data_IF_500751524205
#
_entry.id   IF_500751524205
#
_cell.length_a   1.000
_cell.length_b   1.000
_cell.length_c   1.000
_cell.angle_alpha   90.00
_cell.angle_beta   90.00
_cell.angle_gamma   90.00
#
_symmetry.space_group_name_H-M   'P 1'
#
loop_
_entity.id
_entity.type
_entity.pdbx_description
1 polymer ?
#
# COMPACT_ATOMS: atom_id res chain seq x y z
N UNK A 1 -35.61 -26.49 71.31
CA UNK A 1 -36.65 -27.57 71.28
C UNK A 1 -36.35 -27.99 69.81
N UNK A 2 -36.05 -28.92 69.10
CA UNK A 2 -35.13 -30.27 69.68
C UNK A 2 -34.58 -30.66 68.70
N UNK A 3 -33.80 -31.24 68.79
CA UNK A 3 -32.84 -32.34 67.76
C UNK A 3 -33.40 -33.78 67.60
N UNK A 4 -33.33 -34.53 66.23
CA UNK A 4 -33.47 -35.83 66.06
C UNK A 4 -34.17 -36.41 65.08
N UNK A 5 -33.63 -37.35 64.25
CA UNK A 5 -33.72 -38.30 63.20
C UNK A 5 -34.80 -38.31 62.55
N UNK A 6 -34.62 -39.11 61.55
CA UNK A 6 -34.38 -39.91 60.76
C UNK A 6 -34.69 -40.69 59.24
N UNK A 7 -34.43 -40.38 58.30
CA UNK A 7 -34.77 -41.80 57.18
C UNK A 7 -35.64 -42.96 57.37
N UNK A 8 -36.84 -42.81 56.38
CA UNK A 8 -36.00 -43.93 55.45
C UNK A 8 -37.51 -43.86 54.05
N UNK A 9 -37.33 -44.15 53.17
CA UNK A 9 -38.27 -44.40 51.66
C UNK A 9 -38.88 -43.27 51.21
N UNK A 10 -39.26 -42.99 49.56
CA UNK A 10 -38.93 -43.66 48.67
C UNK A 10 -38.17 -43.48 47.65
N UNK A 11 -37.60 -44.03 47.08
CA UNK A 11 -36.81 -44.03 45.57
C UNK A 11 -38.26 -43.36 44.69
N UNK A 12 -37.84 -41.80 44.16
CA UNK A 12 -38.24 -41.37 42.91
C UNK A 12 -37.12 -40.09 42.75
N UNK A 13 -36.07 -40.04 42.28
CA UNK A 13 -35.76 -39.05 41.42
C UNK A 13 -34.04 -39.52 40.38
N UNK A 14 -33.97 -40.54 39.69
CA UNK A 14 -33.17 -40.68 38.41
C UNK A 14 -33.73 -41.01 37.73
N UNK A 15 -32.99 -39.81 36.40
CA UNK A 15 -33.62 -39.52 35.37
C UNK A 15 -34.62 -38.13 35.25
N UNK A 16 -33.45 -37.09 35.60
CA UNK A 16 -33.63 -35.96 35.33
C UNK A 16 -32.54 -34.82 35.05
N UNK A 17 -31.26 -35.53 34.90
CA UNK A 17 -29.68 -34.61 34.95
C UNK A 17 -29.05 -35.08 34.49
N UNK A 18 -29.83 -35.71 33.63
CA UNK A 18 -28.74 -36.13 31.76
C UNK A 18 -29.01 -35.91 30.40
N UNK A 19 -30.05 -34.62 30.33
CA UNK A 19 -30.01 -34.55 28.56
C UNK A 19 -30.41 -32.75 28.90
N UNK A 20 -29.41 -32.37 29.49
CA UNK A 20 -28.99 -30.48 29.85
C UNK A 20 -27.80 -30.57 29.66
N UNK A 21 -26.50 -31.32 29.17
CA UNK A 21 -25.36 -31.09 28.96
C UNK A 21 -24.94 -32.09 27.66
N UNK A 22 -25.92 -32.06 26.60
CA UNK A 22 -25.47 -32.54 25.55
C UNK A 22 -25.94 -31.32 24.51
N UNK A 23 -25.91 -29.73 24.76
CA UNK A 23 -26.72 -28.98 23.54
C UNK A 23 -25.81 -27.67 24.04
N UNK A 24 -24.30 -27.98 24.54
CA UNK A 24 -23.49 -26.74 24.51
C UNK A 24 -22.48 -26.80 23.03
N UNK A 25 -21.96 -28.37 22.39
CA UNK A 25 -21.13 -28.70 21.40
C UNK A 25 -21.99 -28.19 20.32
N UNK A 26 -22.58 -27.63 19.68
CA UNK A 26 -22.45 -27.54 18.18
C UNK A 26 -22.43 -25.94 17.86
N UNK A 27 -22.10 -24.97 18.34
CA UNK A 27 -21.87 -23.64 17.99
C UNK A 27 -20.45 -22.85 17.84
N UNK A 28 -19.00 -23.27 17.51
CA UNK A 28 -18.13 -23.11 16.72
C UNK A 28 -18.92 -22.59 15.14
N UNK A 29 -19.06 -21.46 15.51
CA UNK A 29 -19.79 -20.77 14.18
C UNK A 29 -18.54 -20.81 13.40
N UNK A 30 -17.84 -21.52 12.33
CA UNK A 30 -16.70 -20.97 11.61
C UNK A 30 -17.39 -19.82 10.63
N UNK A 31 -16.60 -18.89 10.94
CA UNK A 31 -16.00 -17.37 11.01
C UNK A 31 -16.29 -17.44 8.81
N UNK A 32 -17.87 -17.35 8.95
CA UNK A 32 -17.60 -17.55 7.01
C UNK A 32 -16.53 -16.38 6.81
N UNK A 33 -15.71 -16.61 5.94
CA UNK A 33 -14.95 -15.84 5.64
C UNK A 33 -15.89 -15.07 4.52
N UNK A 34 -15.59 -13.57 4.92
CA UNK A 34 -16.21 -12.23 4.40
C UNK A 34 -15.98 -12.40 3.06
N UNK A 35 -16.95 -12.25 2.23
CA UNK A 35 -16.91 -12.27 0.92
C UNK A 35 -16.55 -10.84 0.43
N UNK A 36 -15.31 -10.98 -0.76
CA UNK A 36 -15.34 -9.59 -1.40
C UNK A 36 -15.70 -9.16 -2.12
N UNK A 37 -15.80 -8.09 -1.98
CA UNK A 37 -17.06 -6.96 -3.04
C UNK A 37 -17.39 -7.50 -4.31
N UNK A 38 -18.45 -7.72 -4.90
CA UNK A 38 -18.78 -7.86 -6.25
C UNK A 38 -18.02 -6.79 -7.21
N UNK A 39 -18.27 -7.01 -8.66
CA UNK A 39 -17.87 -6.16 -9.37
C UNK A 39 -18.86 -4.99 -9.55
N UNK A 40 -20.61 -4.95 -9.31
CA UNK A 40 -21.50 -3.81 -8.85
C UNK A 40 -20.81 -3.12 -7.68
N UNK A 41 -20.79 -3.59 -6.77
CA UNK A 41 -20.18 -3.12 -5.24
C UNK A 41 -18.81 -2.37 -5.74
N UNK A 42 -17.84 -2.88 -6.24
CA UNK A 42 -16.82 -2.59 -7.01
C UNK A 42 -16.77 -0.96 -7.55
N UNK A 43 -18.18 -1.02 -8.56
CA UNK A 43 -18.03 -0.08 -9.58
C UNK A 43 -18.73 1.30 -8.60
N UNK A 44 -19.67 0.73 -7.42
CA UNK A 44 -20.28 1.82 -6.86
C UNK A 44 -19.62 2.46 -5.84
N UNK A 45 -18.66 1.52 -4.85
CA UNK A 45 -17.97 2.04 -4.20
C UNK A 45 -16.51 2.92 -4.69
N UNK A 46 -16.23 2.25 -5.89
CA UNK A 46 -15.02 3.23 -6.24
C UNK A 46 -15.61 4.65 -7.21
N UNK A 47 -16.58 4.88 -7.72
CA UNK A 47 -17.12 5.93 -8.21
C UNK A 47 -17.32 7.13 -7.20
N UNK A 48 -18.25 6.09 -6.06
CA UNK A 48 -18.15 7.23 -4.75
C UNK A 48 -16.52 7.85 -4.16
N UNK A 49 -15.97 6.86 -4.15
CA UNK A 49 -14.34 7.05 -4.03
C UNK A 49 -14.06 8.25 -4.65
N UNK A 50 -14.32 8.10 -5.60
CA UNK A 50 -13.55 9.49 -7.00
C UNK A 50 -14.21 10.59 -6.89
N UNK A 51 -15.32 11.22 -6.52
CA UNK A 51 -16.26 12.07 -6.18
C UNK A 51 -16.16 12.62 -4.75
N UNK A 52 -15.44 11.68 -3.93
CA UNK A 52 -15.28 12.34 -2.38
C UNK A 52 -13.86 12.43 -2.36
N UNK A 53 -12.77 12.33 -3.45
CA UNK A 53 -11.51 12.03 -3.61
C UNK A 53 -10.68 11.15 -2.28
N UNK A 54 -11.09 9.96 -1.77
CA UNK A 54 -11.04 8.83 -1.24
C UNK A 54 -9.95 8.02 -1.71
N UNK A 55 -9.27 7.24 -0.57
CA UNK A 55 -8.05 6.15 -1.15
C UNK A 55 -8.65 5.07 -1.78
N UNK A 56 -8.88 4.64 -2.88
CA UNK A 56 -7.83 4.29 -3.69
C UNK A 56 -7.66 5.69 -5.36
N UNK A 57 -8.37 6.14 -5.55
CA UNK A 57 -9.46 6.88 -6.51
C UNK A 57 -8.98 8.43 -5.76
N UNK A 58 -8.21 9.02 -5.21
CA UNK A 58 -8.10 10.33 -4.99
C UNK A 58 -7.02 11.14 -6.24
N UNK A 59 -7.69 12.24 -6.55
CA UNK A 59 -7.35 12.82 -7.65
C UNK A 59 -7.70 12.34 -9.03
N UNK A 60 -8.58 11.04 -9.00
CA UNK A 60 -9.19 10.70 -10.34
C UNK A 60 -10.87 11.40 -10.36
N UNK A 61 -10.46 11.58 -11.98
CA UNK A 61 -11.73 12.32 -12.45
C UNK A 61 -13.21 11.00 -12.68
N UNK A 62 -14.50 11.31 -11.58
CA UNK A 62 -15.25 10.72 -11.47
C UNK A 62 -15.60 10.01 -12.84
N UNK A 63 -15.78 11.35 -13.94
CA UNK A 63 -16.26 10.88 -15.64
C UNK A 63 -15.35 10.00 -15.87
N UNK A 64 -13.83 9.88 -15.89
CA UNK A 64 -12.86 9.12 -16.60
C UNK A 64 -13.15 7.91 -16.04
N UNK A 65 -13.51 7.73 -14.36
CA UNK A 65 -13.97 6.17 -13.93
C UNK A 65 -15.31 5.37 -14.20
N UNK A 66 -16.16 6.19 -14.86
CA UNK A 66 -17.08 5.99 -15.24
C UNK A 66 -17.03 5.77 -16.50
N UNK A 67 -16.18 6.35 -17.40
CA UNK A 67 -16.08 5.92 -18.33
C UNK A 67 -15.39 4.00 -18.66
N UNK A 68 -13.99 3.98 -17.62
CA UNK A 68 -13.43 2.70 -17.74
C UNK A 68 -14.53 1.09 -17.27
N UNK A 69 -15.38 1.71 -16.36
CA UNK A 69 -16.29 0.97 -15.82
C UNK A 69 -17.52 0.79 -16.76
N UNK A 70 -17.62 1.53 -17.84
CA UNK A 70 -18.54 1.32 -19.05
C UNK A 70 -17.92 -0.20 -19.80
N UNK A 71 -17.09 -0.31 -19.88
CA UNK A 71 -16.62 -1.17 -20.77
C UNK A 71 -16.26 -2.25 -20.24
N UNK A 72 -15.64 -2.24 -18.87
CA UNK A 72 -15.64 -3.56 -17.73
C UNK A 72 -16.67 -4.50 -17.11
N UNK A 73 -17.10 -5.54 -17.45
CA UNK A 73 -18.02 -6.40 -16.98
C UNK A 73 -17.67 -7.73 -16.44
N UNK A 74 -16.44 -8.31 -16.36
CA UNK A 74 -16.13 -9.25 -15.52
C UNK A 74 -15.44 -8.51 -14.40
N UNK A 75 -14.73 -9.29 -13.52
CA UNK A 75 -13.80 -8.98 -12.06
C UNK A 75 -12.38 -9.65 -12.93
N UNK A 76 -11.73 -9.94 -14.07
CA UNK A 76 -10.52 -10.09 -14.81
C UNK A 76 -9.80 -9.12 -14.31
N UNK A 77 -8.24 -9.75 -14.27
CA UNK A 77 -7.68 -8.32 -14.13
C UNK A 77 -7.28 -7.62 -15.04
N UNK A 78 -7.27 -8.32 -16.19
CA UNK A 78 -6.26 -8.15 -17.86
C UNK A 78 -7.83 -6.44 -18.46
N UNK A 79 -9.03 -7.38 -18.36
CA UNK A 79 -10.00 -6.47 -18.41
C UNK A 79 -10.23 -5.22 -17.80
N UNK A 80 -10.32 -5.12 -16.60
CA UNK A 80 -9.91 -4.05 -15.70
C UNK A 80 -8.58 -3.28 -15.91
N UNK A 81 -7.70 -3.57 -15.99
CA UNK A 81 -6.18 -2.97 -16.64
C UNK A 81 -6.69 -2.00 -18.22
N UNK A 82 -7.08 -2.94 -18.99
CA UNK A 82 -7.90 -2.18 -20.71
C UNK A 82 -8.42 -1.54 -20.45
N UNK A 83 -9.69 -1.78 -19.47
CA UNK A 83 -10.53 -0.62 -19.18
C UNK A 83 -10.02 1.05 -18.75
N UNK A 84 -8.84 0.95 -17.56
CA UNK A 84 -8.32 2.25 -17.03
C UNK A 84 -7.27 2.53 -18.06
N UNK A 85 -6.73 2.06 -19.01
CA UNK A 85 -5.65 2.04 -19.66
C UNK A 85 -6.10 2.65 -21.00
N UNK A 86 -7.51 2.33 -21.95
CA UNK A 86 -8.27 3.00 -22.93
C UNK A 86 -7.72 4.40 -22.30
N UNK A 87 -8.68 4.95 -21.15
CA UNK A 87 -8.93 6.42 -21.11
C UNK A 87 -7.82 6.76 -20.79
N UNK A 88 -6.30 6.44 -19.84
CA UNK A 88 -5.27 7.06 -19.69
C UNK A 88 -4.66 7.26 -20.99
N UNK A 89 -4.69 6.09 -22.01
CA UNK A 89 -3.96 6.49 -23.18
C UNK A 89 -4.49 7.85 -24.07
N UNK A 90 -5.43 8.43 -24.00
CA UNK A 90 -6.45 9.42 -24.08
C UNK A 90 -5.30 10.88 -23.74
N UNK A 91 -5.16 10.94 -22.15
CA UNK A 91 -4.34 11.65 -21.53
C UNK A 91 -2.67 11.77 -21.96
N UNK A 92 -2.09 10.19 -22.14
CA UNK A 92 -0.83 10.59 -22.83
C UNK A 92 -0.80 10.73 -23.88
N UNK A 93 -1.28 10.41 -25.14
CA UNK A 93 -1.49 10.74 -26.34
C UNK A 93 -1.33 12.90 -26.35
N UNK A 94 -2.72 13.24 -25.59
CA UNK A 94 -2.96 14.97 -25.67
C UNK A 94 -1.74 15.52 -24.89
N UNK A 95 -0.92 15.04 -23.46
CA UNK A 95 0.52 15.26 -22.53
C UNK A 95 1.55 15.38 -23.93
N UNK A 96 1.87 14.21 -25.05
CA UNK A 96 3.07 14.48 -25.65
C UNK A 96 2.45 15.62 -26.99
N UNK A 97 1.22 15.71 -27.18
CA UNK A 97 1.20 16.66 -28.73
C UNK A 97 1.37 17.86 -28.11
N UNK A 98 1.13 18.31 -26.45
CA UNK A 98 1.70 19.51 -25.84
C UNK A 98 2.65 19.95 -25.23
N UNK A 99 3.62 18.80 -24.99
CA UNK A 99 4.77 19.06 -24.36
C UNK A 99 6.19 20.18 -24.53
N UNK A 100 5.86 20.63 -26.33
CA UNK A 100 6.16 21.51 -26.96
C UNK A 100 6.12 22.92 -26.88
N UNK A 101 4.76 22.73 -26.79
CA UNK A 101 3.69 24.09 -26.64
C UNK A 101 3.48 24.32 -25.66
N UNK A 102 2.94 23.68 -24.49
CA UNK A 102 2.25 24.19 -23.84
C UNK A 102 3.09 23.14 -22.47
N UNK A 103 4.02 23.11 -21.81
CA UNK A 103 4.11 22.50 -20.91
C UNK A 103 3.86 22.33 -19.54
N UNK A 104 3.20 23.38 -18.74
CA UNK A 104 2.00 23.16 -17.78
C UNK A 104 0.90 21.95 -18.62
N UNK A 105 0.31 22.42 -19.37
CA UNK A 105 -0.70 21.84 -19.77
C UNK A 105 -0.36 19.95 -19.91
N UNK A 106 0.45 20.16 -20.92
CA UNK A 106 0.93 18.44 -20.53
C UNK A 106 1.66 17.87 -19.14
N UNK A 107 2.13 18.61 -18.34
CA UNK A 107 2.34 18.21 -17.22
C UNK A 107 1.01 17.63 -16.42
N UNK A 108 0.04 18.45 -16.45
CA UNK A 108 -0.96 17.97 -16.06
C UNK A 108 -1.96 17.07 -16.61
N UNK A 109 -1.54 16.76 -17.87
CA UNK A 109 -2.45 15.76 -18.77
C UNK A 109 -1.54 14.30 -18.34
N UNK A 110 -0.16 14.54 -18.05
CA UNK A 110 0.16 12.71 -17.84
C UNK A 110 0.44 12.74 -16.09
N UNK A 111 0.06 13.55 -15.17
CA UNK A 111 -0.71 12.98 -14.03
C UNK A 111 -1.94 12.88 -14.39
N UNK A 112 -2.76 13.00 -14.79
CA UNK A 112 -4.26 12.09 -15.16
C UNK A 112 -3.77 10.77 -15.66
N UNK A 113 -3.30 11.11 -16.47
CA UNK A 113 -2.64 9.45 -17.39
C UNK A 113 -1.76 9.02 -16.34
N UNK A 114 -1.06 8.98 -15.48
CA UNK A 114 -0.48 8.42 -14.03
C UNK A 114 -1.51 8.11 -13.39
N UNK A 115 -2.39 8.40 -13.11
CA UNK A 115 -3.22 8.35 -11.96
C UNK A 115 -4.16 6.88 -12.73
N UNK A 116 -4.67 6.87 -14.07
CA UNK A 116 -5.78 6.16 -14.87
C UNK A 116 -4.51 4.69 -14.64
N UNK A 117 -3.53 5.06 -15.27
CA UNK A 117 -2.76 3.99 -15.32
C UNK A 117 -2.74 3.16 -13.47
N UNK A 118 -2.37 3.81 -13.16
CA UNK A 118 -1.67 3.54 -11.55
C UNK A 118 -2.72 2.74 -11.25
N UNK A 119 -4.45 3.15 -11.33
CA UNK A 119 -5.60 2.34 -11.22
C UNK A 119 -5.75 1.42 -11.96
N UNK A 120 -5.58 1.13 -12.86
CA UNK A 120 -4.94 -0.05 -13.88
C UNK A 120 -4.35 -1.21 -13.44
N UNK A 121 -3.05 -0.44 -12.54
CA UNK A 121 -2.38 -1.92 -11.96
C UNK A 121 -2.82 -2.02 -10.38
N UNK A 122 -4.06 -1.21 -10.25
CA UNK A 122 -3.94 -1.34 -8.42
C UNK A 122 -4.77 -2.94 -8.25
N UNK A 123 -4.85 -3.37 -7.00
CA UNK A 123 -3.28 -3.41 -6.05
C UNK A 123 -2.42 -3.32 -6.14
N UNK A 124 -2.08 -4.62 -6.88
CA UNK A 124 -0.42 -5.68 -7.83
C UNK A 124 -0.92 -5.32 -8.71
N UNK A 125 0.65 -5.39 -9.65
CA UNK A 125 0.72 -6.02 -11.09
C UNK A 125 0.20 -7.71 -11.41
N UNK A 126 -0.81 -7.93 -10.66
CA UNK A 126 -0.75 -9.54 -10.76
C UNK A 126 -1.09 -10.39 -11.82
N UNK A 127 -1.15 -9.50 -13.18
CA UNK A 127 -1.61 -9.79 -14.58
C UNK A 127 -0.79 -9.35 -15.61
N UNK A 128 -0.75 -10.06 -16.52
CA UNK A 128 0.45 -9.27 -17.84
C UNK A 128 -0.37 -7.63 -18.24
N UNK A 129 -1.84 -7.97 -18.19
CA UNK A 129 -2.26 -6.22 -18.45
C UNK A 129 -2.27 -5.60 -17.14
N UNK A 130 -2.22 -5.46 -16.33
CA UNK A 130 -1.51 -5.05 -14.98
C UNK A 130 -0.24 -4.45 -14.86
N UNK A 131 0.56 -5.57 -15.29
CA UNK A 131 2.41 -5.24 -15.46
C UNK A 131 2.56 -3.57 -16.75
N UNK A 132 1.85 -3.93 -17.96
CA UNK A 132 1.55 -3.00 -18.84
C UNK A 132 1.30 -1.76 -17.99
N UNK A 133 0.02 -2.02 -17.52
CA UNK A 133 -0.51 -0.71 -16.79
C UNK A 133 0.29 0.14 -15.99
N UNK A 134 1.22 -0.58 -15.15
CA UNK A 134 2.04 -0.26 -14.10
C UNK A 134 3.38 0.47 -15.33
N UNK A 135 3.88 0.18 -16.15
CA UNK A 135 4.80 0.49 -17.31
C UNK A 135 4.85 1.66 -17.56
N UNK A 136 3.14 2.01 -17.76
CA UNK A 136 2.10 2.90 -18.74
C UNK A 136 2.85 4.13 -17.81
N UNK A 137 2.13 4.03 -16.34
CA UNK A 137 2.06 4.57 -15.35
C UNK A 137 3.56 5.17 -14.93
N UNK A 138 4.75 4.40 -15.12
CA UNK A 138 5.82 5.18 -14.58
C UNK A 138 5.86 6.33 -15.85
N UNK A 139 5.93 5.46 -17.35
CA UNK A 139 6.46 6.07 -18.14
C UNK A 139 5.53 8.20 -18.11
N UNK A 140 3.90 8.03 -17.92
CA UNK A 140 3.53 9.36 -17.63
C UNK A 140 3.65 10.01 -16.52
N UNK A 141 4.49 9.18 -15.23
CA UNK A 141 5.01 9.84 -13.70
C UNK A 141 6.18 10.66 -14.41
N UNK A 142 7.06 9.34 -15.13
CA UNK A 142 8.75 10.33 -15.58
C UNK A 142 8.07 11.37 -16.64
N UNK A 143 7.80 11.44 -17.31
CA UNK A 143 7.13 12.42 -18.30
C UNK A 143 6.61 13.70 -17.42
N UNK A 144 5.77 13.50 -16.78
CA UNK A 144 5.69 14.85 -15.62
C UNK A 144 6.61 15.28 -14.94
N UNK A 145 7.45 14.63 -14.63
CA UNK A 145 8.27 14.82 -13.63
C UNK A 145 9.71 15.88 -14.34
N UNK A 146 9.70 15.51 -15.41
CA UNK A 146 10.78 16.05 -16.10
C UNK A 146 10.73 17.81 -16.48
N UNK A 147 9.40 17.88 -16.24
CA UNK A 147 8.83 19.01 -16.53
C UNK A 147 8.68 20.03 -15.21
N UNK A 148 9.27 19.15 -14.26
CA UNK A 148 9.01 19.79 -13.16
C UNK A 148 10.44 21.07 -13.26
N UNK A 149 10.74 22.14 -12.24
CA UNK A 149 11.75 22.69 -11.95
C UNK A 149 11.81 22.76 -10.57
N UNK A 150 12.90 22.69 -9.53
CA UNK A 150 14.07 21.51 -10.63
C UNK A 150 13.35 20.31 -10.94
N UNK A 151 13.90 19.37 -12.05
CA UNK A 151 13.30 18.02 -12.25
C UNK A 151 13.21 17.32 -11.05
N UNK A 152 12.62 15.89 -11.51
CA UNK A 152 12.96 14.54 -10.52
C UNK A 152 13.74 14.69 -10.70
N UNK A 153 15.10 13.89 -9.84
CA UNK A 153 15.82 12.66 -10.20
C UNK A 153 15.64 11.39 -9.61
N UNK A 154 15.78 10.58 -10.66
CA UNK A 154 15.77 8.92 -10.68
C UNK A 154 17.13 8.80 -10.18
N UNK A 155 17.01 8.33 -8.91
CA UNK A 155 18.62 7.67 -8.02
C UNK A 155 18.56 6.07 -7.87
N UNK A 156 19.57 5.69 -7.96
CA UNK A 156 20.18 4.22 -8.28
C UNK A 156 21.07 3.87 -7.32
N UNK A 157 20.45 3.32 -6.36
CA UNK A 157 21.92 2.77 -4.95
C UNK A 157 21.56 1.35 -5.19
N UNK A 158 22.94 1.37 -5.36
CA UNK A 158 23.73 0.29 -5.08
C UNK A 158 23.20 -0.99 -4.17
N UNK A 159 22.76 -1.91 -3.82
CA UNK A 159 22.36 -2.39 -3.27
C UNK A 159 22.23 -4.09 -3.65
N UNK A 160 22.24 -5.53 -2.69
CA UNK A 160 22.39 -6.68 -2.94
C UNK A 160 22.20 -7.45 -4.23
N UNK A 161 23.63 -7.12 -5.24
CA UNK A 161 23.75 -7.25 -6.76
C UNK A 161 22.61 -6.43 -8.11
N UNK A 162 22.00 -5.77 -6.86
CA UNK A 162 20.39 -4.93 -7.69
C UNK A 162 20.92 -3.11 -7.42
N UNK A 163 19.69 -3.23 -6.99
CA UNK A 163 19.47 -1.37 -7.28
C UNK A 163 18.79 -1.15 -6.50
N UNK A 164 18.23 -0.33 -5.44
CA UNK A 164 17.63 0.71 -5.22
C UNK A 164 16.74 2.26 -5.77
N UNK A 165 15.55 2.14 -6.37
CA UNK A 165 15.32 2.89 -7.47
C UNK A 165 14.13 4.31 -6.80
N UNK A 166 15.37 5.15 -6.07
CA UNK A 166 14.29 6.24 -5.64
C UNK A 166 13.77 7.59 -6.43
N UNK A 167 13.39 7.98 -5.65
CA UNK A 167 12.83 9.30 -6.82
C UNK A 167 13.20 10.31 -5.65
N UNK A 168 13.84 11.65 -5.67
CA UNK A 168 14.60 12.52 -4.85
C UNK A 168 14.62 14.08 -5.72
N UNK A 169 13.58 14.90 -4.68
CA UNK A 169 13.79 16.34 -5.32
C UNK A 169 14.21 17.02 -3.71
N UNK A 170 15.05 18.23 -4.32
CA UNK A 170 15.75 19.11 -3.25
C UNK A 170 15.14 20.44 -3.76
N UNK A 171 14.67 21.59 -2.81
CA UNK A 171 14.14 22.78 -3.00
C UNK A 171 15.19 23.37 -3.95
N UNK A 172 14.09 24.23 -4.75
CA UNK A 172 15.31 25.63 -5.83
C UNK A 172 16.09 26.56 -4.73
N UNK A 173 16.86 26.49 -5.65
CA UNK A 173 17.88 27.97 -5.18
C UNK A 173 18.59 27.81 -3.62
N UNK A 174 18.92 26.74 -3.17
CA UNK A 174 19.49 26.51 -1.55
C UNK A 174 20.51 26.92 -1.88
N UNK A 175 20.99 27.30 -0.59
CA UNK A 175 22.35 28.03 -0.32
C UNK A 175 23.38 26.75 0.43
N UNK A 176 23.15 25.82 0.56
CA UNK A 176 23.81 25.17 1.90
C UNK A 176 22.69 23.73 2.05
N UNK A 177 23.47 22.63 2.53
CA UNK A 177 22.85 21.39 2.77
C UNK A 177 21.32 21.34 3.25
N UNK A 178 20.22 20.74 2.89
CA UNK A 178 19.00 20.41 3.06
C UNK A 178 18.74 19.50 4.36
N UNK A 179 17.34 19.96 5.09
CA UNK A 179 16.62 18.72 5.39
C UNK A 179 15.95 17.58 5.16
N UNK A 180 16.01 16.49 5.14
CA UNK A 180 15.81 15.60 3.91
C UNK A 180 14.55 14.47 4.45
N UNK A 181 13.87 14.16 3.94
CA UNK A 181 12.26 13.42 4.57
C UNK A 181 12.43 12.21 3.51
N UNK A 182 12.51 10.53 3.70
CA UNK A 182 12.80 9.45 3.42
C UNK A 182 11.14 9.53 3.60
N UNK A 183 10.48 9.03 2.20
CA UNK A 183 8.85 8.51 2.43
C UNK A 183 9.22 7.15 1.94
N UNK A 184 7.98 6.51 2.64
CA UNK A 184 8.13 4.89 2.09
C UNK A 184 6.78 4.63 1.95
N UNK A 185 6.38 3.92 0.51
CA UNK A 185 4.80 3.72 0.67
C UNK A 185 4.91 2.30 1.30
N UNK A 186 3.07 2.54 0.79
CA UNK A 186 2.47 1.27 1.46
C UNK A 186 1.99 -0.02 0.53
N UNK A 187 0.95 -0.93 0.56
CA UNK A 187 1.12 -2.01 -0.52
C UNK A 187 0.58 -1.89 -1.35
N UNK A 188 0.01 -0.83 -1.82
CA UNK A 188 -0.68 -0.84 -2.97
C UNK A 188 -0.31 0.69 -3.60
N UNK A 189 -0.05 1.99 -2.50
CA UNK A 189 1.05 2.83 -3.51
C UNK A 189 2.74 2.53 -3.53
N UNK A 190 2.76 3.72 -4.19
CA UNK A 190 4.72 3.40 -5.15
C UNK A 190 4.82 4.44 -4.84
N UNK A 191 6.33 4.74 -5.56
CA UNK A 191 7.52 6.32 -5.16
C UNK A 191 6.87 7.05 -5.51
N UNK A 192 5.83 7.04 -6.52
CA UNK A 192 5.34 7.84 -7.78
C UNK A 192 3.87 9.15 -6.70
N UNK A 193 3.60 8.20 -6.16
CA UNK A 193 2.32 8.96 -4.79
C UNK A 193 3.30 9.58 -4.09
N UNK A 194 4.42 9.33 -3.72
CA UNK A 194 4.92 9.98 -2.61
C UNK A 194 5.31 11.12 -2.90
N UNK A 195 6.47 10.76 -3.95
CA UNK A 195 6.72 12.38 -4.71
C UNK A 195 5.90 13.57 -5.46
N UNK A 196 4.69 12.87 -5.74
CA UNK A 196 3.73 13.95 -5.73
C UNK A 196 3.03 14.37 -4.30
N UNK A 197 3.13 13.49 -3.53
CA UNK A 197 2.52 14.49 -2.29
C UNK A 197 3.76 15.39 -1.48
N UNK A 198 4.98 14.51 -1.80
CA UNK A 198 5.96 15.71 -0.74
C UNK A 198 6.60 16.25 -1.65
N UNK A 199 5.89 16.53 -2.97
CA UNK A 199 6.06 18.05 -3.25
C UNK A 199 6.08 19.52 -2.81
N UNK A 200 5.16 19.07 -2.31
CA UNK A 200 4.41 20.40 -0.94
C UNK A 200 5.19 20.88 -0.16
N UNK A 201 6.55 20.32 0.30
CA UNK A 201 7.42 19.95 1.35
C UNK A 201 8.85 20.84 0.94
N UNK A 202 8.60 21.13 -0.76
CA UNK A 202 10.11 21.67 -1.15
C UNK A 202 9.79 23.23 -0.70
N UNK A 203 9.24 24.16 -0.98
CA UNK A 203 8.89 25.24 -0.43
C UNK A 203 9.23 26.13 0.94
N UNK A 204 9.11 25.10 1.97
CA UNK A 204 9.81 24.65 3.00
C UNK A 204 11.14 24.82 3.42
N UNK A 205 11.59 24.41 2.25
CA UNK A 205 13.75 24.41 2.11
C UNK A 205 13.34 23.05 2.62
N UNK A 206 12.67 21.79 2.55
CA UNK A 206 12.78 20.49 3.23
C UNK A 206 12.96 19.53 1.18
N UNK A 207 13.77 18.65 1.45
CA UNK A 207 14.07 17.43 0.26
C UNK A 207 13.36 16.24 0.78
N UNK A 208 13.05 15.71 -0.30
CA UNK A 208 12.69 14.16 0.14
C UNK A 208 13.07 13.26 -1.04
N UNK A 209 13.04 12.04 -0.60
CA UNK A 209 13.48 10.74 -1.38
C UNK A 209 12.07 9.74 -1.18
N UNK A 210 11.60 9.64 -2.52
CA UNK A 210 10.15 8.58 -2.66
C UNK A 210 10.81 7.38 -2.75
N UNK A 211 10.14 6.34 -1.40
CA UNK A 211 10.99 4.86 -2.16
C UNK A 211 9.57 4.12 -2.40
N UNK A 212 9.64 2.82 -2.61
CA UNK A 212 8.88 1.67 -2.48
C UNK A 212 9.30 0.58 -1.58
N UNK A 213 7.78 0.42 -1.04
CA UNK A 213 8.17 -0.63 0.10
C UNK A 213 9.19 -2.16 -0.23
N UNK A 214 9.22 -2.79 0.61
CA UNK A 214 9.78 -4.70 0.04
C UNK A 214 9.08 -5.39 -0.18
N UNK A 215 9.32 -5.64 -1.77
CA UNK A 215 8.25 -6.50 -2.68
C UNK A 215 7.35 -5.65 -3.21
N UNK A 216 7.23 -4.13 -3.22
CA UNK A 216 6.38 -4.02 -4.02
C UNK A 216 7.16 -2.68 -5.13
N UNK A 217 6.54 -2.36 -6.37
CA UNK A 217 6.95 -1.27 -7.17
C UNK A 217 8.52 -1.68 -7.79
N UNK A 218 9.33 -1.07 -7.82
CA UNK A 218 10.36 -1.20 -7.93
C UNK A 218 11.80 -1.58 -6.95
N UNK A 219 10.97 -1.69 -5.87
CA UNK A 219 12.23 -2.70 -4.58
C UNK A 219 13.04 -3.58 -5.26
N UNK A 220 14.23 -3.97 -4.87
CA UNK A 220 15.33 -4.91 -5.48
C UNK A 220 15.00 -6.43 -4.46
N UNK A 221 14.38 -6.10 -3.04
CA UNK A 221 13.88 -7.54 -3.02
C UNK A 221 12.50 -7.13 -1.88
N UNK A 222 11.92 -8.54 -1.56
CA UNK A 222 10.75 -8.92 -0.92
C UNK A 222 10.95 -8.43 0.98
N UNK A 223 9.77 -8.71 1.00
CA UNK A 223 9.58 -8.17 2.54
C UNK A 223 9.86 -9.15 3.29
N UNK A 224 10.96 -9.15 4.59
CA UNK A 224 11.35 -9.83 5.24
C UNK A 224 11.39 -9.58 6.48
N UNK A 225 12.36 -9.93 7.26
CA UNK A 225 12.68 -9.81 8.94
C UNK A 225 14.16 -9.03 8.65
N UNK A 226 14.55 -8.74 8.07
CA UNK A 226 15.82 -8.03 7.53
C UNK A 226 15.77 -7.27 6.41
N UNK A 227 14.44 -6.86 5.54
CA UNK A 227 14.58 -5.85 4.33
C UNK A 227 14.25 -4.78 4.96
N UNK A 228 14.22 -3.66 6.32
CA UNK A 228 14.83 -2.88 6.83
C UNK A 228 15.74 -1.91 6.11
N UNK A 229 16.86 -2.90 6.18
CA UNK A 229 18.29 -2.68 5.33
C UNK A 229 18.60 -2.10 4.27
N UNK A 230 16.93 -2.40 3.25
CA UNK A 230 17.36 -1.51 1.84
C UNK A 230 17.03 0.12 2.26
N UNK A 231 16.51 0.74 3.28
CA UNK A 231 16.33 1.57 4.42
C UNK A 231 17.27 2.68 4.60
N UNK A 232 17.97 1.29 5.37
CA UNK A 232 19.28 2.07 6.02
C UNK A 232 20.28 2.04 4.59
N UNK A 233 20.37 1.50 3.85
CA UNK A 233 20.99 1.80 2.95
C UNK A 233 21.00 3.17 1.99
N UNK A 234 19.64 3.40 1.82
CA UNK A 234 19.54 4.54 1.59
C UNK A 234 19.66 5.96 2.67
N UNK A 235 19.89 5.52 3.85
CA UNK A 235 20.44 6.58 4.82
C UNK A 235 22.06 7.08 4.43
N UNK A 236 22.61 5.53 4.16
CA UNK A 236 23.94 5.40 3.61
C UNK A 236 24.51 6.41 2.79
N UNK A 237 23.60 6.06 1.74
CA UNK A 237 23.86 7.28 0.59
C UNK A 237 23.11 7.94 1.18
N UNK A 238 22.40 9.29 1.02
CA UNK A 238 21.97 10.49 1.59
C UNK A 238 23.23 10.92 2.55
N UNK A 239 23.57 10.45 3.52
CA UNK A 239 24.75 11.09 3.79
C UNK A 239 26.57 11.11 2.99
N UNK A 240 26.20 10.44 2.16
CA UNK A 240 27.55 10.59 1.09
C UNK A 240 27.00 12.20 0.35
N UNK A 241 25.67 12.96 0.03
CA UNK A 241 25.25 13.81 -0.45
C UNK A 241 25.92 15.10 -0.16
N UNK A 242 26.83 16.15 -0.48
CA UNK A 242 27.20 16.79 0.28
C UNK A 242 25.95 18.26 0.02
N UNK A 243 24.79 17.91 -0.83
CA UNK A 243 23.26 19.10 -0.53
C UNK A 243 22.61 18.45 0.34
N UNK A 244 22.91 17.48 1.28
CA UNK A 244 22.24 16.60 2.23
C UNK A 244 22.76 17.34 3.71
N UNK A 245 21.93 17.81 4.24
CA UNK A 245 21.80 17.80 6.02
C UNK A 245 21.86 16.64 6.63
N UNK A 246 23.19 15.91 7.09
CA UNK A 246 23.00 14.38 7.65
C UNK A 246 22.91 15.00 8.84
N UNK A 247 22.65 15.78 9.73
CA UNK A 247 22.14 15.95 11.04
C UNK A 247 20.35 15.88 10.85
N UNK A 248 20.10 16.25 9.64
CA UNK A 248 18.39 16.90 9.90
C UNK A 248 17.66 15.42 8.51
N UNK A 249 17.95 14.25 8.74
CA UNK A 249 17.03 13.28 8.17
C UNK A 249 16.01 13.09 9.13
N UNK A 250 14.48 12.95 8.59
CA UNK A 250 13.19 12.48 9.09
C UNK A 250 13.11 11.41 7.91
N UNK A 251 12.07 10.78 8.29
CA UNK A 251 11.27 9.36 7.25
C UNK A 251 9.85 9.73 7.71
N UNK A 252 9.31 9.21 6.74
CA UNK A 252 7.63 9.05 6.88
C UNK A 252 7.37 7.66 6.19
N UNK A 253 6.66 6.78 6.58
CA UNK A 253 5.72 5.75 6.66
C UNK A 253 4.35 5.95 6.37
N UNK A 254 3.77 5.44 5.20
CA UNK A 254 2.76 5.35 4.92
C UNK A 254 1.71 4.07 4.71
N UNK A 255 0.65 3.78 5.53
CA UNK A 255 0.21 2.42 5.60
C UNK A 255 1.24 1.38 5.80
N UNK A 256 1.42 0.22 5.14
CA UNK A 256 2.62 -0.54 4.98
C UNK A 256 3.78 -0.24 5.17
N UNK A 257 4.59 1.09 4.46
CA UNK A 257 5.45 1.66 4.80
C UNK A 257 5.18 2.58 6.22
N UNK A 258 4.64 2.64 7.04
CA UNK A 258 4.39 2.77 8.07
C UNK A 258 4.99 1.93 9.02
N UNK A 259 4.75 0.67 9.23
CA UNK A 259 5.83 -0.69 9.36
C UNK A 259 6.96 -0.58 9.72
N UNK A 260 7.48 -0.14 8.66
CA UNK A 260 9.22 0.22 8.50
C UNK A 260 9.55 1.40 8.58
N UNK A 261 9.08 2.14 8.54
CA UNK A 261 9.08 3.50 9.27
C UNK A 261 8.95 3.31 11.18
N UNK A 262 8.12 2.29 11.56
CA UNK A 262 8.56 2.02 12.83
C UNK A 262 9.30 1.54 13.34
N UNK A 263 10.05 0.66 12.53
CA UNK A 263 11.27 -0.19 12.70
C UNK A 263 12.61 0.12 12.58
N UNK A 264 12.31 1.53 11.78
CA UNK A 264 13.63 2.52 11.68
C UNK A 264 14.01 3.26 12.69
N UNK A 265 12.93 3.70 13.26
CA UNK A 265 12.54 4.18 14.19
C UNK A 265 13.66 3.95 15.28
N UNK A 266 13.63 2.64 15.33
CA UNK A 266 14.02 1.89 16.34
C UNK A 266 16.07 1.77 15.96
N UNK A 267 15.98 1.07 14.87
CA UNK A 267 16.99 0.31 14.45
C UNK A 267 17.91 1.92 13.62
N UNK A 268 17.50 2.74 13.52
CA UNK A 268 17.83 4.07 13.17
C UNK A 268 17.82 5.48 14.34
N UNK A 269 17.59 5.09 15.16
CA UNK A 269 17.28 6.09 16.24
C UNK A 269 17.97 7.35 15.83
N UNK A 270 19.72 6.73 16.04
CA UNK A 270 20.73 7.29 15.92
C UNK A 270 20.93 8.54 14.56
N UNK A 271 20.57 7.99 13.70
CA UNK A 271 20.69 9.08 12.52
C UNK A 271 19.26 9.73 11.98
N UNK A 272 17.87 8.86 11.99
CA UNK A 272 16.91 9.52 11.78
C UNK A 272 16.37 10.57 13.26
N UNK A 273 16.06 12.15 12.84
CA UNK A 273 15.58 13.05 13.90
C UNK A 273 14.18 13.03 14.03
N UNK A 274 13.34 12.91 13.46
CA UNK A 274 11.86 12.46 13.00
C UNK A 274 11.63 11.40 12.40
N UNK A 275 10.19 10.64 12.85
CA UNK A 275 9.88 9.41 11.86
C UNK A 275 8.09 9.79 12.18
N UNK A 276 7.54 9.72 10.94
CA UNK A 276 5.82 9.75 11.30
C UNK A 276 5.61 8.16 10.51
N UNK A 277 5.05 7.99 11.40
CA UNK A 277 3.93 6.32 11.24
C UNK A 277 2.75 6.20 10.89
N UNK A 278 2.14 6.70 9.46
CA UNK A 278 1.22 6.93 9.45
C UNK A 278 0.11 6.00 9.12
N UNK A 279 -0.22 5.27 10.28
CA UNK A 279 -1.38 4.22 9.95
C UNK A 279 -0.99 2.43 10.35
N UNK A 280 0.47 2.25 10.75
CA UNK A 280 1.20 1.70 10.98
C UNK A 280 0.58 -0.07 10.87
N UNK A 281 0.48 -0.69 10.17
CA UNK A 281 0.57 -2.43 10.99
C UNK A 281 2.06 -2.67 11.30
N UNK A 282 1.61 -3.14 13.50
CA UNK A 282 2.05 -2.69 14.21
C UNK A 282 2.59 -4.33 14.41
N UNK A 283 1.28 -5.24 14.45
CA UNK A 283 1.36 -6.45 15.84
C UNK A 283 0.17 -6.96 14.74
N UNK A 284 -1.25 -6.81 15.44
CA UNK A 284 -2.44 -7.59 14.79
C UNK A 284 -2.61 -7.99 13.37
N UNK A 285 -1.75 -7.09 12.58
CA UNK A 285 -2.18 -7.30 10.92
C UNK A 285 -0.77 -8.96 10.85
N UNK A 286 0.03 -8.68 11.55
CA UNK A 286 0.65 -10.23 11.42
C UNK A 286 0.68 -11.09 12.34
N UNK A 287 -0.16 -11.46 13.19
CA UNK A 287 -1.00 -12.46 14.31
C UNK A 287 -1.61 -13.48 13.18
N UNK A 288 -0.99 -14.89 13.19
CA UNK A 288 -1.58 -15.77 12.70
C UNK A 288 -3.40 -15.74 12.36
N UNK A 289 -4.26 -15.25 13.38
CA UNK A 289 -5.64 -15.07 13.50
C UNK A 289 -6.19 -14.27 12.79
N UNK A 290 -5.44 -12.74 12.44
CA UNK A 290 -5.60 -11.76 11.63
C UNK A 290 -5.42 -12.30 10.11
N UNK A 291 -4.47 -12.85 9.65
CA UNK A 291 -4.11 -13.20 8.24
C UNK A 291 -5.21 -14.25 7.94
N UNK A 292 -5.68 -15.27 8.60
CA UNK A 292 -6.50 -16.27 8.34
C UNK A 292 -7.79 -16.17 8.27
N UNK A 293 -8.09 -14.48 8.95
CA UNK A 293 -9.74 -14.36 9.26
C UNK A 293 -9.84 -12.91 8.88
N UNK A 294 -9.34 -12.21 8.76
CA UNK A 294 -9.26 -10.80 8.38
C UNK A 294 -8.29 -10.48 7.30
N UNK A 295 -7.63 -11.02 6.18
CA UNK A 295 -6.82 -10.66 4.79
C UNK A 295 -7.80 -11.13 3.82
N UNK A 296 -8.43 -12.55 3.60
CA UNK A 296 -9.59 -12.89 2.65
C UNK A 296 -11.09 -12.00 2.79
N UNK A 297 -10.98 -11.47 1.82
CA UNK A 297 -12.82 -10.56 2.42
C UNK A 297 -12.35 -9.72 2.81
N UNK A 298 -11.62 -9.19 3.15
CA UNK A 298 -11.65 -7.65 3.62
C UNK A 298 -12.16 -6.46 2.34
N UNK A 299 -12.86 -5.91 3.08
CA UNK A 299 -14.03 -4.83 2.52
C UNK A 299 -13.05 -3.40 2.57
N UNK A 300 -12.18 -3.35 3.12
CA UNK A 300 -11.58 -1.65 2.79
C UNK A 300 -10.84 -1.71 1.96
N UNK A 301 -10.06 -2.80 1.22
CA UNK A 301 -9.92 -2.62 -0.50
C UNK A 301 -11.23 -3.00 -1.31
N UNK A 302 -10.81 -2.31 -2.60
CA UNK A 302 -12.03 -2.77 -3.32
C UNK A 302 -11.93 -4.14 -3.77
N UNK A 303 -10.40 -4.72 -3.93
CA UNK A 303 -10.56 -6.25 -3.77
C UNK A 303 -9.30 -6.32 -3.82
N UNK A 304 -8.83 -8.04 -3.43
CA UNK A 304 -7.19 -8.16 -3.82
C UNK A 304 -6.19 -7.90 -2.59
N UNK A 305 -6.66 -7.75 -1.16
CA UNK A 305 -5.55 -7.32 -0.59
C UNK A 305 -5.09 -8.53 0.10
N UNK A 306 -5.59 -9.48 -0.02
CA UNK A 306 -4.67 -10.99 0.07
C UNK A 306 -3.40 -11.10 -1.03
N UNK A 307 -4.09 -11.46 -2.16
CA UNK A 307 -3.22 -11.21 -3.30
C UNK A 307 -1.87 -10.27 -3.22
N UNK A 308 -2.40 -8.91 -2.72
CA UNK A 308 -1.31 -7.67 -2.48
C UNK A 308 -0.55 -8.56 -2.13
N UNK A 309 -0.78 -8.62 -0.41
CA UNK A 309 -0.04 -8.85 0.62
C UNK A 309 0.88 -9.92 0.90
N UNK A 310 0.60 -11.12 -0.21
CA UNK A 310 1.17 -12.27 -0.70
C UNK A 310 2.40 -11.97 -1.39
N UNK A 311 1.88 -11.21 -2.28
CA UNK A 311 2.73 -10.77 -3.77
C UNK A 311 4.04 -9.90 -3.31
N UNK A 312 4.21 -9.20 -1.81
CA UNK A 312 5.45 -8.80 -1.01
C UNK A 312 6.52 -9.70 -0.32
N UNK A 313 5.62 -10.93 -0.29
CA UNK A 313 6.56 -12.02 0.52
C UNK A 313 7.19 -12.99 -0.37
N UNK A 314 8.41 -13.76 -0.27
CA UNK A 314 8.94 -14.62 -1.17
C UNK A 314 8.28 -16.17 -0.57
N UNK A 315 7.47 -16.72 -1.85
CA UNK A 315 7.10 -18.22 -1.38
C UNK A 315 5.78 -18.30 -0.93
N UNK A 316 5.18 -17.05 -0.79
CA UNK A 316 4.02 -16.91 0.07
C UNK A 316 2.69 -16.87 -1.53
N UNK A 317 2.17 -18.03 -1.08
CA UNK A 317 0.79 -18.38 -2.73
C UNK A 317 -0.58 -18.76 -2.24
N UNK A 318 -0.43 -18.96 -0.31
CA UNK A 318 -1.59 -18.99 0.35
C UNK A 318 -1.53 -17.71 1.43
N UNK A 319 -3.03 -17.97 2.45
CA UNK A 319 -2.73 -17.45 3.70
C UNK A 319 -2.32 -18.56 4.17
N UNK A 320 -2.27 -19.67 4.28
CA UNK A 320 -1.28 -20.36 5.35
C UNK A 320 0.05 -20.04 5.18
N UNK A 321 0.55 -19.69 4.30
CA UNK A 321 1.83 -19.67 3.44
C UNK A 321 1.68 -18.20 4.42
N UNK A 322 1.49 -17.33 4.56
CA UNK A 322 1.65 -15.84 4.81
C UNK A 322 1.57 -15.83 6.69
N UNK A 323 0.35 -17.28 6.83
CA UNK A 323 0.74 -17.13 8.58
C UNK A 323 1.61 -18.46 9.13
N UNK A 324 2.23 -18.99 7.85
CA UNK A 324 3.48 -19.31 8.42
C UNK A 324 4.90 -18.50 8.66
N UNK A 325 4.89 -17.48 7.55
CA UNK A 325 5.94 -16.21 6.94
C UNK A 325 6.45 -15.64 8.60
N UNK A 326 5.41 -15.08 8.67
CA UNK A 326 4.76 -13.78 9.98
C UNK A 326 4.99 -14.66 11.13
N UNK A 327 6.06 -14.04 12.02
CA UNK A 327 6.89 -14.29 13.12
C UNK A 327 5.39 -14.58 14.10
N UNK A 328 6.03 -15.36 14.92
CA UNK A 328 4.72 -16.08 16.39
C UNK A 328 5.16 -15.51 16.86
#
# INVERSE_FOLDING_TARGET
>A
MDYIAMQRGVKVLRIAGMILSALVCAGIAMAQAQKERTLEEIKTEAIKRAENGMYPLIGLDPADVREAFAVIKTSDYDEWAAGFSAVADRYMAQAKALEGTDAAKASGLYVKAWRLYSFGRWPVPASPGKQRAYGKALEAFLAHTRLMDPPLEVVRIPFDGSEIVGYLRLPKNVKGPVPMVIAISGLDSRKEDLSENFGAILPYGIGFIGLDSPGTGQSPIKASETAEREFSRVIDYLETRPEVDKARIGMDGQSFGAYWATKLAIIEHARLKAVVAQSPPADATFQKDFVINKTLGNREYLFGLGPALMSIYEGAKTVDDLANIFPK
#
